data_IF_666378609563
#
_entry.id   IF_666378609563
#
_cell.length_a   1.000
_cell.length_b   1.000
_cell.length_c   1.000
_cell.angle_alpha   90.00
_cell.angle_beta   90.00
_cell.angle_gamma   90.00
#
_symmetry.space_group_name_H-M   'P 1'
#
loop_
_entity.id
_entity.type
_entity.pdbx_description
1 polymer ?
#
# COMPACT_ATOMS: atom_id res chain seq x y z
N UNK A 1 3.08 21.83 -0.59
CA UNK A 1 2.68 21.82 1.16
C UNK A 1 1.30 21.06 1.02
N UNK A 2 0.07 21.42 0.09
CA UNK A 2 -1.48 20.73 0.43
C UNK A 2 -1.17 18.93 0.49
N UNK A 3 -0.23 18.36 -0.51
CA UNK A 3 -0.05 17.35 -0.33
C UNK A 3 0.32 16.20 0.60
N UNK A 4 1.08 17.08 1.28
CA UNK A 4 1.93 16.63 2.41
C UNK A 4 1.63 16.67 3.28
N UNK A 5 0.49 18.24 3.57
CA UNK A 5 -0.10 18.09 4.79
C UNK A 5 -1.32 16.73 4.72
N UNK A 6 -2.07 16.85 3.34
CA UNK A 6 -2.85 15.83 3.61
C UNK A 6 -2.24 13.94 3.66
N UNK A 7 -1.20 14.36 3.58
CA UNK A 7 -0.65 12.62 3.96
C UNK A 7 -0.42 12.52 5.22
N UNK A 8 -0.29 13.75 5.91
CA UNK A 8 0.15 13.73 7.47
C UNK A 8 -1.08 13.57 8.01
N UNK A 9 -1.88 13.90 7.40
CA UNK A 9 -3.54 13.65 8.04
C UNK A 9 -4.17 12.22 7.73
N UNK A 10 -3.88 11.75 6.11
CA UNK A 10 -4.10 10.76 6.17
C UNK A 10 -3.35 9.52 7.23
N UNK A 11 -2.33 9.56 7.78
CA UNK A 11 -1.56 8.17 7.86
C UNK A 11 -2.49 8.18 9.38
N UNK A 12 -2.66 8.98 10.12
CA UNK A 12 -3.29 8.97 11.83
C UNK A 12 -5.20 8.74 11.56
N UNK A 13 -5.68 9.02 10.34
CA UNK A 13 -6.89 8.56 10.03
C UNK A 13 -7.08 7.26 9.53
N UNK A 14 -6.60 6.81 8.44
CA UNK A 14 -6.44 5.24 8.38
C UNK A 14 -6.15 4.83 9.66
N UNK A 15 -5.40 4.61 9.83
CA UNK A 15 -4.81 3.76 10.91
C UNK A 15 -5.89 4.61 12.25
N UNK A 16 -6.46 5.04 12.44
CA UNK A 16 -7.90 5.14 13.54
C UNK A 16 -8.70 4.43 12.84
N UNK A 17 -9.45 4.87 11.93
CA UNK A 17 -10.52 4.08 10.97
C UNK A 17 -9.97 2.70 11.74
N UNK A 18 -9.39 2.19 11.35
CA UNK A 18 -8.85 0.61 11.32
C UNK A 18 -8.84 0.16 12.47
N UNK A 19 -8.18 0.84 13.70
CA UNK A 19 -8.62 0.41 15.18
C UNK A 19 -9.25 0.42 15.37
N UNK A 20 -10.91 1.16 15.06
CA UNK A 20 -12.27 1.27 15.23
C UNK A 20 -12.80 0.14 14.55
N UNK A 21 -12.02 -0.62 13.49
CA UNK A 21 -12.72 -1.18 12.78
C UNK A 21 -12.18 -2.68 13.57
N UNK A 22 -11.46 -2.77 14.17
CA UNK A 22 -10.78 -4.45 14.63
C UNK A 22 -11.42 -3.82 16.21
N UNK A 23 -11.45 -3.09 16.44
CA UNK A 23 -12.21 -3.07 18.30
C UNK A 23 -13.41 -3.84 18.30
N UNK A 24 -14.45 -4.36 17.06
CA UNK A 24 -15.69 -4.76 17.29
C UNK A 24 -15.11 -6.13 17.74
N UNK A 25 -16.28 -6.24 18.74
CA UNK A 25 -16.31 -7.68 19.34
C UNK A 25 -16.63 -8.93 18.13
N UNK A 26 -15.69 -9.89 18.24
CA UNK A 26 -15.90 -10.99 17.57
C UNK A 26 -17.57 -11.98 17.34
N UNK A 27 -18.28 -11.59 17.91
CA UNK A 27 -19.64 -11.94 17.54
C UNK A 27 -20.25 -10.82 16.46
N UNK A 28 -19.59 -9.85 16.01
CA UNK A 28 -20.42 -9.23 14.66
C UNK A 28 -19.05 -8.44 13.96
N UNK A 29 -18.39 -9.03 13.35
CA UNK A 29 -18.09 -8.21 12.05
C UNK A 29 -19.32 -7.57 11.37
N UNK A 30 -19.54 -6.58 11.33
CA UNK A 30 -21.08 -6.10 10.95
C UNK A 30 -21.12 -5.29 10.12
N UNK A 31 -21.94 -4.42 9.76
CA UNK A 31 -21.92 -3.14 8.38
C UNK A 31 -21.11 -2.48 9.07
N UNK A 32 -20.76 -2.00 10.19
CA UNK A 32 -19.88 -1.12 10.84
C UNK A 32 -18.31 -1.31 10.79
N UNK A 33 -17.92 -2.49 10.51
CA UNK A 33 -16.51 -2.84 9.72
C UNK A 33 -16.35 -2.61 8.43
N UNK A 34 -17.60 -2.92 8.14
CA UNK A 34 -17.66 -2.69 6.11
C UNK A 34 -17.66 -1.49 5.93
N UNK A 35 -18.55 -0.52 6.52
CA UNK A 35 -18.11 0.72 6.55
C UNK A 35 -17.14 1.58 6.39
N UNK A 36 -16.59 0.71 8.00
CA UNK A 36 -14.86 1.67 8.45
C UNK A 36 -14.10 1.21 6.90
N UNK A 37 -14.05 0.10 6.90
CA UNK A 37 -13.41 -0.57 5.71
C UNK A 37 -13.62 0.04 4.16
N UNK A 38 -14.72 0.73 3.81
CA UNK A 38 -15.55 1.17 2.82
C UNK A 38 -14.69 2.93 2.90
N UNK A 39 -15.11 3.05 4.11
CA UNK A 39 -14.67 4.49 4.54
C UNK A 39 -12.63 5.10 4.04
N UNK A 40 -12.28 3.64 4.68
CA UNK A 40 -10.50 3.61 4.19
C UNK A 40 -10.77 3.60 2.97
N UNK A 41 -11.22 2.89 1.87
CA UNK A 41 -11.15 2.61 0.73
C UNK A 41 -11.22 3.74 -0.18
N UNK A 42 -12.36 4.85 0.42
CA UNK A 42 -12.75 6.15 -0.30
C UNK A 42 -11.53 7.49 0.18
N UNK A 43 -11.10 7.21 1.52
CA UNK A 43 -9.93 8.11 1.96
C UNK A 43 -8.91 8.24 1.04
N UNK A 44 -8.43 6.47 1.09
CA UNK A 44 -7.13 6.14 0.27
C UNK A 44 -7.37 6.50 -0.98
N UNK A 45 -8.59 5.97 -2.26
CA UNK A 45 -8.46 6.33 -3.45
C UNK A 45 -8.29 7.84 -3.50
N UNK A 46 -9.35 8.46 -2.72
CA UNK A 46 -9.49 10.18 -2.96
C UNK A 46 -7.90 11.06 -2.47
N UNK A 47 -6.61 10.15 -1.82
CA UNK A 47 -5.41 10.47 -1.25
C UNK A 47 -4.57 10.56 -2.43
N UNK A 48 -4.93 9.17 -2.64
CA UNK A 48 -3.93 8.49 -4.12
C UNK A 48 -4.06 9.51 -4.92
N UNK A 49 -5.65 9.58 -5.83
CA UNK A 49 -5.91 10.64 -6.62
C UNK A 49 -5.07 12.07 -6.61
N UNK A 50 -4.71 12.75 -5.65
CA UNK A 50 -4.85 13.83 -5.15
C UNK A 50 -3.23 13.74 -5.50
N UNK A 51 -2.48 12.35 -4.51
CA UNK A 51 -1.12 12.64 -4.81
C UNK A 51 -0.22 12.17 -6.22
N UNK A 52 -1.28 11.48 -6.65
CA UNK A 52 -0.60 11.35 -8.26
C UNK A 52 -0.82 12.01 -9.11
N UNK A 53 -2.07 13.41 -9.11
CA UNK A 53 -2.23 14.46 -10.23
C UNK A 53 -1.33 15.40 -9.52
N UNK A 54 -0.62 15.24 -8.40
CA UNK A 54 -0.36 17.10 -7.65
C UNK A 54 1.41 16.23 -7.72
N UNK A 55 1.59 15.59 -6.66
CA UNK A 55 2.89 15.10 -5.66
C UNK A 55 2.69 13.93 -5.56
N UNK A 56 4.15 13.11 -5.34
CA UNK A 56 4.02 12.01 -4.37
C UNK A 56 4.57 12.36 -3.22
N UNK A 57 5.16 13.31 -2.80
CA UNK A 57 5.19 14.30 -1.56
C UNK A 57 3.80 14.14 -0.78
N UNK A 58 3.03 13.99 -0.64
CA UNK A 58 1.51 13.33 0.15
C UNK A 58 1.50 11.69 0.64
N UNK A 59 2.34 10.91 -0.52
CA UNK A 59 2.48 9.82 -0.23
C UNK A 59 3.73 9.29 0.52
N UNK A 60 4.94 10.11 0.41
CA UNK A 60 6.19 9.89 1.18
C UNK A 60 5.93 10.75 2.74
N UNK A 61 4.67 11.90 2.55
CA UNK A 61 4.81 12.20 3.99
C UNK A 61 3.84 11.22 4.92
N UNK A 62 3.07 10.58 4.46
CA UNK A 62 2.23 9.62 5.12
C UNK A 62 2.90 8.28 5.73
N UNK A 63 3.99 8.09 4.69
CA UNK A 63 4.70 6.82 5.16
C UNK A 63 5.86 7.35 6.25
N UNK A 64 5.98 8.20 6.38
CA UNK A 64 7.16 8.74 7.22
C UNK A 64 6.05 8.88 8.55
N UNK A 65 4.87 9.70 8.48
CA UNK A 65 3.95 10.21 9.64
C UNK A 65 3.67 8.41 10.12
N UNK A 66 3.68 7.53 9.58
CA UNK A 66 3.25 5.90 9.56
C UNK A 66 4.31 5.45 10.66
N UNK A 67 5.46 6.00 9.65
CA UNK A 67 6.89 5.51 10.61
C UNK A 67 7.32 6.16 11.38
N UNK A 68 7.24 7.37 11.71
CA UNK A 68 7.22 8.65 13.01
C UNK A 68 6.22 8.21 14.17
N UNK A 69 5.06 7.00 13.76
CA UNK A 69 4.30 6.61 14.77
C UNK A 69 4.76 5.52 15.14
N UNK A 70 4.73 4.95 14.18
CA UNK A 70 5.50 3.12 14.73
C UNK A 70 6.83 3.27 15.47
N UNK A 71 7.66 4.36 15.25
CA UNK A 71 9.40 4.55 16.07
C UNK A 71 8.67 4.75 17.21
N UNK A 72 7.66 5.97 17.69
CA UNK A 72 7.03 6.05 18.88
C UNK A 72 6.67 5.00 19.85
N UNK A 73 6.19 4.34 18.96
CA UNK A 73 6.10 3.05 19.99
C UNK A 73 6.27 1.88 20.03
N UNK A 74 7.62 2.05 19.50
CA UNK A 74 9.01 1.27 20.28
C UNK A 74 9.90 1.96 21.23
N UNK A 75 9.36 3.52 21.35
CA UNK A 75 9.95 4.21 22.58
C UNK A 75 9.19 4.00 23.41
N UNK A 76 8.13 3.73 23.29
CA UNK A 76 7.22 3.60 24.18
C UNK A 76 7.15 3.39 25.72
N UNK A 77 7.76 3.61 26.88
CA UNK A 77 7.98 2.88 28.14
C UNK A 77 6.22 1.89 29.02
N UNK A 78 5.67 2.26 28.17
CA UNK A 78 4.13 1.38 28.35
C UNK A 78 3.95 0.76 27.28
N UNK A 79 3.56 -0.72 27.84
CA UNK A 79 2.85 -1.17 27.01
C UNK A 79 1.61 -1.16 26.16
N UNK A 80 1.40 -2.20 25.30
CA UNK A 80 0.47 -2.05 23.91
C UNK A 80 -1.13 -2.12 24.78
N UNK A 81 -0.79 -3.10 25.94
CA UNK A 81 -1.54 -3.39 27.37
C UNK A 81 -2.69 -2.48 27.98
N UNK A 82 -1.34 -1.72 28.18
CA UNK A 82 -1.55 -0.50 29.26
C UNK A 82 -2.32 0.57 28.91
N UNK A 83 -2.48 0.68 27.62
CA UNK A 83 -3.72 2.16 26.78
C UNK A 83 -4.61 1.90 27.12
N UNK A 84 -5.16 3.40 27.38
CA UNK A 84 -6.72 3.53 27.60
C UNK A 84 -7.53 3.21 26.88
N UNK A 85 -7.15 2.96 25.73
CA UNK A 85 -8.45 2.83 24.37
C UNK A 85 -8.02 1.40 23.88
N UNK A 86 -9.05 0.70 23.80
CA UNK A 86 -8.77 -0.82 23.03
C UNK A 86 -8.70 -0.37 21.90
N UNK A 87 -9.06 0.19 20.89
CA UNK A 87 -9.04 0.30 19.40
C UNK A 87 -7.47 0.92 19.32
N UNK A 88 -6.50 1.52 19.91
CA UNK A 88 -5.34 2.24 20.09
C UNK A 88 -4.33 0.34 20.43
N UNK A 89 -4.74 -0.77 21.40
CA UNK A 89 -4.40 -1.03 21.64
C UNK A 89 -4.51 -2.63 20.47
N UNK A 90 -4.93 -2.39 20.04
CA UNK A 90 -5.68 -3.41 19.13
C UNK A 90 -4.83 -2.63 17.59
N UNK A 91 -5.25 -1.51 17.07
CA UNK A 91 -4.35 -1.44 16.31
C UNK A 91 -2.71 -1.67 16.28
N UNK A 92 -1.94 -1.23 17.33
CA UNK A 92 -1.10 -1.74 17.82
C UNK A 92 -0.47 -3.11 17.67
N UNK A 93 -1.05 -3.94 18.24
CA UNK A 93 -1.16 -4.98 18.21
C UNK A 93 -1.00 -6.30 16.48
N UNK A 94 -1.21 -5.35 15.56
CA UNK A 94 -1.40 -5.45 14.29
C UNK A 94 -0.45 -5.10 13.32
N UNK A 95 0.69 -3.95 14.24
CA UNK A 95 1.42 -3.54 13.08
C UNK A 95 1.31 -3.01 11.92
N UNK A 96 0.21 -2.70 11.56
CA UNK A 96 -0.70 -1.82 10.81
C UNK A 96 0.29 -0.41 10.48
N UNK A 97 1.02 0.01 11.55
CA UNK A 97 1.06 1.19 11.07
C UNK A 97 2.58 1.43 10.49
N UNK A 98 3.75 -0.23 10.57
CA UNK A 98 4.77 -0.22 9.96
C UNK A 98 4.50 -0.83 8.29
N UNK A 99 3.32 -1.65 8.30
CA UNK A 99 2.41 -1.71 6.65
C UNK A 99 2.39 -0.64 6.08
N UNK A 100 1.54 0.21 6.96
CA UNK A 100 1.12 1.18 6.35
C UNK A 100 2.48 2.22 5.74
N UNK A 101 3.55 2.78 6.72
CA UNK A 101 4.59 3.63 6.38
C UNK A 101 5.50 2.61 5.19
N UNK A 102 5.85 1.28 5.20
CA UNK A 102 6.37 0.36 4.85
C UNK A 102 5.72 0.79 2.70
N UNK A 103 4.48 0.29 3.21
CA UNK A 103 3.83 0.32 1.35
C UNK A 103 3.37 1.67 0.58
N UNK A 104 3.38 2.88 2.08
CA UNK A 104 3.49 4.11 1.28
C UNK A 104 4.72 4.85 1.00
N UNK A 105 6.17 4.42 1.69
CA UNK A 105 6.83 4.72 1.10
C UNK A 105 7.28 4.46 -0.13
N UNK A 106 7.18 3.02 -0.01
CA UNK A 106 7.73 2.33 -1.37
C UNK A 106 6.62 2.88 -2.31
N UNK A 107 4.90 3.08 -2.27
CA UNK A 107 4.38 3.75 -3.32
C UNK A 107 4.56 5.25 -4.20
N UNK A 108 5.45 5.82 -3.01
CA UNK A 108 5.64 7.35 -3.45
C UNK A 108 6.96 7.37 -3.87
N UNK A 109 7.47 6.08 -3.88
CA UNK A 109 9.33 5.94 -4.68
C UNK A 109 7.95 5.45 -5.94
N UNK A 110 7.32 4.21 -5.98
CA UNK A 110 6.90 4.00 -7.09
C UNK A 110 5.95 4.96 -8.09
N UNK A 111 4.86 6.26 -7.53
CA UNK A 111 4.57 7.38 -8.21
C UNK A 111 5.18 7.81 -8.65
N UNK A 112 6.12 8.50 -8.11
CA UNK A 112 7.20 9.34 -8.83
C UNK A 112 7.99 8.33 -10.36
N UNK A 113 8.83 7.48 -10.10
CA UNK A 113 9.37 6.51 -11.16
C UNK A 113 8.45 6.47 -12.06
N UNK A 114 6.73 6.11 -12.24
CA UNK A 114 5.66 5.80 -12.97
C UNK A 114 5.17 7.10 -13.65
N UNK A 115 5.78 8.15 -12.99
CA UNK A 115 5.17 9.57 -13.64
C UNK A 115 6.65 10.08 -14.55
N UNK A 116 7.67 9.73 -14.28
CA UNK A 116 8.86 9.88 -15.39
C UNK A 116 9.05 8.66 -16.23
N UNK A 117 8.59 7.39 -16.20
CA UNK A 117 8.28 6.53 -17.19
C UNK A 117 7.09 7.58 -18.21
N UNK A 118 5.89 7.50 -17.05
CA UNK A 118 5.01 8.57 -18.37
C UNK A 118 5.66 9.59 -18.83
N UNK A 119 6.24 10.07 -18.37
CA UNK A 119 7.04 11.73 -19.35
C UNK A 119 7.32 10.74 -20.53
N UNK A 120 8.82 10.10 -20.34
CA UNK A 120 9.96 9.19 -21.50
C UNK A 120 8.85 8.56 -22.00
N UNK A 121 7.79 7.93 -22.10
CA UNK A 121 6.82 7.16 -23.04
C UNK A 121 5.92 8.51 -23.67
N UNK A 122 5.75 9.54 -23.12
CA UNK A 122 5.00 10.82 -23.91
C UNK A 122 6.07 11.23 -25.15
N UNK A 123 7.34 11.46 -24.83
CA UNK A 123 8.38 11.85 -25.54
C UNK A 123 8.51 10.88 -26.80
N UNK A 124 8.71 9.51 -26.49
CA UNK A 124 8.63 8.50 -27.53
C UNK A 124 7.71 8.09 -28.29
N UNK A 125 6.33 8.55 -27.94
CA UNK A 125 5.18 8.30 -28.63
C UNK A 125 5.39 9.64 -29.82
N UNK A 126 5.23 10.56 -29.10
CA UNK A 126 5.30 12.05 -30.05
C UNK A 126 6.15 11.81 -31.23
N UNK A 127 7.71 10.99 -30.78
CA UNK A 127 8.64 10.97 -31.76
C UNK A 127 8.04 10.24 -32.95
N UNK A 128 7.90 8.83 -32.81
CA UNK A 128 6.85 7.63 -33.19
C UNK A 128 6.38 8.32 -33.92
N UNK A 129 5.12 9.13 -33.58
CA UNK A 129 3.70 9.90 -34.33
C UNK A 129 4.74 10.78 -35.28
N UNK A 130 5.83 11.49 -35.22
CA UNK A 130 6.32 11.80 -35.94
C UNK A 130 7.17 11.50 -37.65
N UNK A 131 7.82 10.32 -36.86
CA UNK A 131 8.40 9.50 -37.38
C UNK A 131 7.42 8.10 -38.27
N UNK A 132 6.04 8.20 -37.96
CA UNK A 132 5.51 7.76 -39.13
C UNK A 132 4.79 8.66 -40.28
N UNK A 133 5.03 9.85 -40.18
CA UNK A 133 4.74 10.30 -41.31
C UNK A 133 5.69 10.98 -42.24
N UNK A 134 6.93 9.91 -42.54
CA UNK A 134 7.58 10.18 -42.98
C UNK A 134 7.87 8.91 -44.15
N UNK A 135 7.32 8.85 -45.33
CA UNK A 135 6.77 8.14 -46.45
C UNK A 135 7.97 7.33 -46.84
N UNK A 136 7.73 6.09 -47.03
CA UNK A 136 8.71 5.12 -47.20
C UNK A 136 9.48 4.32 -45.72
N UNK A 137 9.35 5.12 -45.09
CA UNK A 137 9.77 3.83 -43.54
C UNK A 137 8.53 3.36 -43.27
N UNK A 138 9.03 1.99 -42.27
CA UNK A 138 8.79 1.20 -41.64
C UNK A 138 8.92 2.03 -39.90
N UNK A 139 7.10 1.57 -39.16
CA UNK A 139 7.32 2.52 -37.94
C UNK A 139 7.96 1.34 -37.17
N UNK A 140 9.17 1.70 -36.54
CA UNK A 140 9.19 1.02 -35.21
C UNK A 140 8.20 0.54 -34.12
N UNK A 141 8.38 -0.56 -33.89
CA UNK A 141 7.57 -0.82 -32.86
C UNK A 141 7.35 -0.27 -31.77
N UNK A 142 6.19 -0.25 -30.45
CA UNK A 142 6.16 0.36 -29.60
C UNK A 142 7.15 -0.33 -28.45
N UNK A 143 7.36 -0.34 -26.86
CA UNK A 143 8.51 -0.67 -26.60
C UNK A 143 7.36 -1.26 -25.42
N UNK A 144 7.53 -2.89 -25.57
CA UNK A 144 7.16 -3.79 -24.57
C UNK A 144 7.32 -3.57 -23.29
N UNK A 145 6.26 -3.97 -22.83
CA UNK A 145 5.89 -4.36 -21.44
C UNK A 145 5.79 -5.54 -20.60
N UNK A 146 5.70 -6.81 -21.61
CA UNK A 146 5.15 -8.02 -20.80
C UNK A 146 5.90 -8.09 -19.90
N UNK A 147 7.28 -8.41 -20.13
CA UNK A 147 8.26 -8.42 -18.59
C UNK A 147 7.55 -8.26 -17.53
N UNK A 148 7.78 -6.77 -17.53
CA UNK A 148 7.29 -5.82 -15.95
C UNK A 148 5.82 -6.46 -15.51
N UNK A 149 4.71 -6.71 -16.66
CA UNK A 149 3.61 -7.35 -16.14
C UNK A 149 3.37 -8.91 -15.52
N UNK A 150 4.25 -9.49 -16.12
CA UNK A 150 4.64 -10.84 -15.91
C UNK A 150 5.20 -11.05 -14.05
N UNK A 151 6.22 -10.25 -13.90
CA UNK A 151 7.65 -10.23 -12.51
C UNK A 151 6.30 -9.05 -11.55
N UNK A 152 5.12 -8.40 -11.93
CA UNK A 152 4.70 -8.00 -10.84
C UNK A 152 4.03 -8.34 -9.78
N UNK A 153 3.27 -9.39 -10.07
CA UNK A 153 2.30 -9.88 -9.35
C UNK A 153 3.37 -11.06 -8.29
N UNK A 154 4.14 -12.15 -9.13
CA UNK A 154 4.79 -13.11 -8.00
C UNK A 154 5.75 -12.02 -7.22
N UNK A 155 6.33 -10.74 -7.48
CA UNK A 155 7.12 -9.92 -6.41
C UNK A 155 6.09 -9.23 -5.44
N UNK A 156 4.92 -8.56 -5.72
CA UNK A 156 4.15 -8.51 -4.82
C UNK A 156 3.28 -9.63 -4.01
N UNK A 157 3.34 -10.67 -4.50
CA UNK A 157 2.84 -11.84 -3.91
C UNK A 157 4.14 -11.99 -2.74
N UNK A 158 5.21 -12.57 -3.51
CA UNK A 158 6.54 -12.98 -2.51
C UNK A 158 6.77 -11.50 -1.19
N UNK A 159 6.63 -10.11 -1.34
CA UNK A 159 6.83 -8.87 -0.59
C UNK A 159 5.72 -9.15 0.30
N UNK A 160 5.19 -9.34 0.59
CA UNK A 160 3.40 -9.94 0.77
C UNK A 160 3.39 -10.56 1.80
N UNK A 161 4.00 -11.97 1.46
CA UNK A 161 4.14 -13.35 1.72
C UNK A 161 5.51 -12.99 3.24
N UNK A 162 6.66 -12.58 2.58
CA UNK A 162 7.84 -12.37 3.40
C UNK A 162 7.49 -11.43 4.64
N UNK A 163 6.48 -10.41 4.64
CA UNK A 163 5.88 -9.55 5.38
C UNK A 163 4.83 -10.14 6.75
N UNK A 164 3.88 -10.80 5.88
CA UNK A 164 3.25 -11.73 6.80
C UNK A 164 3.72 -13.26 7.25
N UNK A 165 4.65 -13.40 6.97
CA UNK A 165 5.61 -14.12 7.36
C UNK A 165 6.45 -14.02 8.85
N UNK A 166 6.97 -12.75 8.74
CA UNK A 166 8.14 -12.27 9.53
C UNK A 166 7.28 -11.25 10.64
N UNK A 167 6.72 -10.48 10.41
CA UNK A 167 6.12 -9.18 11.12
C UNK A 167 5.18 -9.63 12.40
N UNK A 168 4.32 -10.80 12.34
CA UNK A 168 3.67 -11.22 13.22
C UNK A 168 4.70 -11.59 14.18
N UNK A 169 5.15 -12.45 14.16
CA UNK A 169 6.48 -13.63 15.23
C UNK A 169 7.29 -12.71 15.75
N UNK A 170 8.15 -11.15 15.00
CA UNK A 170 8.88 -10.55 15.74
C UNK A 170 8.31 -9.13 15.88
N UNK A 171 7.82 -8.89 15.42
CA UNK A 171 6.85 -7.45 16.03
C UNK A 171 6.05 -7.47 17.22
N UNK A 172 5.25 -8.96 17.30
CA UNK A 172 4.45 -8.76 18.61
C UNK A 172 5.52 -9.21 19.51
N UNK A 173 6.27 -9.95 19.79
CA UNK A 173 7.60 -9.95 20.62
C UNK A 173 8.25 -9.02 20.96
N UNK A 174 8.38 -8.00 19.90
CA UNK A 174 8.68 -6.83 19.96
C UNK A 174 8.14 -5.48 21.24
N UNK A 175 6.74 -5.83 20.82
CA UNK A 175 5.93 -4.92 21.49
C UNK A 175 5.20 -5.45 23.04
N UNK A 176 5.52 -6.92 23.48
CA UNK A 176 5.30 -7.23 24.10
C UNK A 176 5.82 -7.32 25.54
N UNK A 177 5.02 -6.99 26.79
CA UNK A 177 5.76 -6.68 28.10
C UNK A 177 6.96 -7.79 28.35
N UNK A 178 7.87 -6.93 29.43
CA UNK A 178 9.01 -7.68 29.43
C UNK A 178 10.29 -8.06 28.68
N UNK A 179 9.76 -8.25 27.36
CA UNK A 179 11.06 -8.42 26.30
C UNK A 179 11.75 -7.66 25.86
N UNK A 180 12.88 -7.80 26.11
CA UNK A 180 13.91 -6.75 25.77
C UNK A 180 14.23 -7.20 24.03
N UNK A 181 14.09 -6.29 23.24
CA UNK A 181 14.24 -6.12 21.86
C UNK A 181 15.54 -6.66 21.33
N UNK A 182 15.91 -7.97 20.69
CA UNK A 182 17.15 -8.34 20.34
C UNK A 182 17.05 -8.55 18.57
N UNK A 183 18.68 -7.81 18.48
CA UNK A 183 19.03 -7.75 17.20
C UNK A 183 18.31 -8.55 16.33
N UNK A 184 17.69 -9.92 16.09
CA UNK A 184 17.45 -10.62 15.02
C UNK A 184 16.19 -10.30 15.15
N UNK A 185 15.68 -9.55 15.89
CA UNK A 185 13.83 -9.54 16.07
C UNK A 185 13.63 -7.79 15.26
N UNK A 186 14.50 -7.06 15.53
CA UNK A 186 14.82 -5.68 14.79
C UNK A 186 15.29 -5.68 13.51
N UNK A 187 16.05 -6.80 13.18
CA UNK A 187 16.36 -7.29 11.50
C UNK A 187 15.13 -7.74 11.32
N UNK A 188 14.42 -8.71 11.88
CA UNK A 188 13.16 -9.49 11.02
C UNK A 188 12.17 -8.18 10.42
N UNK A 189 11.72 -6.93 11.33
CA UNK A 189 10.98 -6.02 11.54
C UNK A 189 11.52 -5.32 10.42
N UNK A 190 12.86 -4.83 10.07
CA UNK A 190 13.48 -3.95 9.21
C UNK A 190 13.11 -5.10 7.84
N UNK A 191 13.57 -6.02 7.77
CA UNK A 191 13.46 -6.71 6.20
C UNK A 191 11.83 -6.75 6.18
N UNK A 192 11.04 -6.97 6.97
CA UNK A 192 9.52 -6.85 6.50
C UNK A 192 9.05 -5.45 5.93
N UNK A 193 9.58 -4.60 6.63
CA UNK A 193 9.25 -3.31 6.05
C UNK A 193 9.85 -2.97 4.61
N UNK A 194 11.07 -3.74 4.55
CA UNK A 194 11.92 -3.16 2.95
C UNK A 194 11.05 -4.29 1.97
N UNK A 195 10.34 -5.21 2.56
CA UNK A 195 9.46 -5.94 1.79
C UNK A 195 8.25 -5.00 1.33
N UNK A 196 7.88 -4.91 2.15
CA UNK A 196 6.54 -3.95 1.67
C UNK A 196 6.95 -2.63 1.01
N UNK A 197 7.89 -2.24 1.16
CA UNK A 197 8.56 -0.86 0.27
C UNK A 197 8.81 -1.19 -1.24
N UNK A 198 9.20 -2.23 -1.06
CA UNK A 198 9.58 -2.83 -2.42
C UNK A 198 8.25 -3.77 -2.88
N UNK A 199 7.39 -4.29 -2.40
CA UNK A 199 6.26 -4.55 -3.08
C UNK A 199 5.07 -2.95 -3.64
N UNK A 200 5.34 -2.25 -3.05
CA UNK A 200 4.74 -0.76 -2.96
C UNK A 200 5.68 0.03 -4.27
N UNK A 201 6.69 0.07 -4.17
CA UNK A 201 7.37 0.42 -5.09
C UNK A 201 7.61 -0.57 -5.88
N UNK A 202 7.45 -1.61 -6.65
CA UNK A 202 7.31 -2.36 -7.42
C UNK A 202 6.35 -1.53 -8.57
N UNK A 203 5.07 -1.16 -8.56
CA UNK A 203 4.21 -0.27 -8.92
C UNK A 203 4.81 0.76 -9.97
N UNK A 204 6.08 1.28 -9.56
CA UNK A 204 6.57 2.05 -10.92
C UNK A 204 6.79 1.27 -12.00
N UNK A 205 7.25 -0.19 -12.11
CA UNK A 205 7.34 -0.89 -13.41
C UNK A 205 5.99 -1.51 -14.28
N UNK A 206 5.50 -1.86 -13.60
CA UNK A 206 4.14 -2.42 -13.31
C UNK A 206 2.81 -2.35 -12.26
N UNK A 207 1.64 -1.97 -12.80
CA UNK A 207 0.75 -1.56 -11.29
C UNK A 207 -0.42 -2.80 -11.26
N UNK A 208 -0.10 -3.73 -12.27
CA UNK A 208 -0.88 -4.89 -12.53
C UNK A 208 -1.18 -5.39 -11.08
N UNK A 209 0.21 -5.88 -10.71
CA UNK A 209 0.67 -6.85 -9.37
C UNK A 209 -0.69 -6.27 -8.30
N UNK A 210 -0.30 -4.91 -7.85
CA UNK A 210 -0.65 -4.37 -6.70
C UNK A 210 -2.46 -4.39 -7.15
N UNK A 211 -2.71 -4.14 -8.25
CA UNK A 211 -4.32 -4.00 -8.66
C UNK A 211 -4.99 -5.11 -8.29
N UNK A 212 -4.73 -6.12 -8.56
CA UNK A 212 -4.95 -7.69 -8.64
C UNK A 212 -4.44 -7.76 -7.26
N UNK A 213 -3.57 -8.06 -6.44
CA UNK A 213 -3.58 -8.36 -5.23
C UNK A 213 -4.05 -7.96 -4.28
N UNK A 214 -4.12 -6.65 -4.00
CA UNK A 214 -5.44 -5.94 -3.45
C UNK A 214 -6.78 -6.54 -3.48
N UNK A 215 -7.31 -6.14 -4.67
CA UNK A 215 -9.08 -7.29 -4.56
C UNK A 215 -9.27 -8.44 -3.80
N UNK A 216 -7.85 -9.34 -4.43
CA UNK A 216 -7.62 -10.41 -3.90
C UNK A 216 -7.36 -10.27 -2.42
N UNK A 217 -6.64 -9.87 -1.79
CA UNK A 217 -6.62 -9.99 0.13
C UNK A 217 -8.03 -9.52 0.57
N UNK A 218 -8.73 -8.69 -0.29
CA UNK A 218 -10.06 -7.58 0.43
C UNK A 218 -10.82 -9.34 0.09
N UNK A 219 -11.08 -9.82 -1.04
CA UNK A 219 -12.16 -11.30 -1.28
C UNK A 219 -11.51 -12.27 -0.36
N UNK A 220 -10.23 -12.34 -0.22
CA UNK A 220 -10.03 -13.43 1.17
C UNK A 220 -10.72 -12.66 2.79
N UNK A 221 -10.44 -12.13 3.01
CA UNK A 221 -11.27 -11.76 4.40
C UNK A 221 -12.54 -11.38 4.04
N UNK A 222 -13.36 -11.42 2.94
CA UNK A 222 -14.45 -11.43 3.23
C UNK A 222 -15.64 -12.95 3.65
N UNK A 223 -15.27 -14.24 4.03
CA UNK A 223 -15.91 -15.27 4.69
C UNK A 223 -15.52 -14.73 6.19
N UNK A 224 -14.60 -14.43 6.51
CA UNK A 224 -14.03 -14.37 7.88
C UNK A 224 -15.02 -12.83 8.95
N UNK A 225 -15.58 -11.83 7.62
CA UNK A 225 -15.81 -10.60 7.50
C UNK A 225 -17.24 -10.81 7.65
N UNK A 226 -17.81 -11.91 7.45
CA UNK A 226 -19.43 -12.27 7.04
C UNK A 226 -20.29 -12.53 8.36
N UNK A 227 -19.19 -12.85 9.25
CA UNK A 227 -19.93 -13.55 10.46
C UNK A 227 -20.22 -14.95 9.81
N UNK A 228 -19.82 -15.80 9.23
CA UNK A 228 -20.30 -17.18 8.84
C UNK A 228 -21.36 -16.99 7.72
N UNK A 229 -22.17 -16.21 7.27
CA UNK A 229 -22.78 -16.05 6.60
C UNK A 229 -22.11 -16.51 5.06
N UNK A 230 -20.70 -16.60 4.62
CA UNK A 230 -20.67 -17.14 3.85
C UNK A 230 -19.35 -17.86 4.07
N UNK A 231 -19.53 -19.09 3.68
CA UNK A 231 -18.53 -20.44 3.86
C UNK A 231 -16.75 -19.83 3.71
N UNK A 232 -16.24 -20.45 4.44
CA UNK A 232 -14.77 -20.57 4.78
C UNK A 232 -14.15 -19.24 5.91
N UNK A 233 -14.71 -19.14 6.60
CA UNK A 233 -14.64 -18.04 7.92
C UNK A 233 -13.19 -18.57 8.72
N UNK A 234 -12.86 -19.79 8.30
CA UNK A 234 -11.53 -19.94 9.00
C UNK A 234 -10.59 -20.41 7.77
N UNK A 235 -10.40 -19.80 6.49
CA UNK A 235 -9.76 -19.96 5.16
C UNK A 235 -8.71 -18.89 5.69
N UNK A 236 -8.82 -17.70 6.33
CA UNK A 236 -7.13 -16.94 6.45
C UNK A 236 -6.29 -17.25 7.88
N UNK A 237 -7.54 -18.09 8.72
CA UNK A 237 -6.39 -18.54 10.19
C UNK A 237 -5.95 -19.60 9.87
N UNK A 238 -6.69 -20.11 8.98
CA UNK A 238 -5.48 -21.97 8.24
C UNK A 238 -4.69 -21.14 7.59
N UNK A 239 -4.58 -20.68 6.57
CA UNK A 239 -3.23 -20.01 5.85
C UNK A 239 -2.44 -18.98 6.16
N UNK A 240 -2.89 -18.51 7.46
CA UNK A 240 -1.93 -17.61 7.80
C UNK A 240 -2.39 -17.63 9.74
N UNK A 241 -2.23 -18.59 9.87
CA UNK A 241 -2.18 -18.63 11.77
C UNK A 241 -1.39 -18.03 12.67
N UNK A 242 -0.82 -17.51 11.75
CA UNK A 242 0.15 -16.13 12.78
C UNK A 242 0.04 -14.80 11.80
N UNK A 243 -0.98 -15.14 10.89
CA UNK A 243 -0.75 -13.65 9.99
C UNK A 243 -1.84 -12.34 10.05
N UNK A 244 -1.77 -11.35 9.60
CA UNK A 244 -2.85 -10.33 10.05
C UNK A 244 -4.16 -11.45 9.97
N UNK A 245 -5.17 -10.57 10.83
CA UNK A 245 -6.97 -11.08 11.02
C UNK A 245 -7.14 -10.00 9.52
N UNK A 246 -8.16 -10.65 9.30
CA UNK A 246 -8.85 -10.32 8.40
C UNK A 246 -9.07 -8.81 7.71
N UNK A 247 -9.72 -7.93 8.75
CA UNK A 247 -10.25 -6.63 8.97
C UNK A 247 -8.67 -5.88 8.70
N UNK A 248 -7.40 -6.02 8.81
CA UNK A 248 -6.24 -5.58 9.17
C UNK A 248 -5.81 -6.53 7.29
N UNK A 249 -5.99 -7.70 6.63
CA UNK A 249 -5.74 -8.45 5.41
C UNK A 249 -6.48 -7.59 4.18
N UNK A 250 -7.82 -7.31 4.69
CA UNK A 250 -8.89 -6.10 4.12
C UNK A 250 -8.03 -5.02 4.13
N UNK A 251 -7.49 -4.23 4.64
CA UNK A 251 -6.74 -3.06 4.77
C UNK A 251 -5.34 -2.80 3.68
N UNK A 252 -4.79 -3.90 3.90
CA UNK A 252 -3.06 -3.91 3.64
C UNK A 252 -4.10 -3.60 1.55
N UNK A 253 -5.09 -4.64 1.55
CA UNK A 253 -5.63 -5.12 0.29
C UNK A 253 -6.13 -3.79 -0.26
N UNK A 254 -6.89 -3.44 0.26
CA UNK A 254 -7.11 -1.41 -0.28
C UNK A 254 -6.04 -0.64 0.08
N UNK A 255 -5.52 -0.30 0.44
CA UNK A 255 -3.87 0.07 0.42
C UNK A 255 -3.23 0.25 -0.77
N UNK A 256 -2.93 -1.12 -1.31
CA UNK A 256 -2.02 -1.73 -1.92
C UNK A 256 -3.16 -1.36 -3.34
N UNK A 257 -4.43 -1.95 -3.56
CA UNK A 257 -5.00 -0.99 -4.66
C UNK A 257 -5.09 0.27 -5.00
N UNK A 258 -5.24 1.01 -3.69
CA UNK A 258 -5.50 2.67 -4.05
C UNK A 258 -3.49 2.88 -4.74
N UNK A 259 -2.67 2.27 -4.20
CA UNK A 259 -1.48 2.37 -4.37
C UNK A 259 -0.93 2.13 -5.95
N UNK A 260 -1.68 0.94 -6.11
CA UNK A 260 -1.65 0.61 -7.60
C UNK A 260 -2.65 1.35 -8.58
N UNK A 261 -3.11 2.17 -8.09
CA UNK A 261 -4.41 2.88 -9.35
C UNK A 261 -3.42 4.44 -8.98
N UNK A 262 -2.66 4.62 -7.99
CA UNK A 262 -2.45 6.29 -7.71
C UNK A 262 -0.62 6.26 -8.95
N UNK A 263 -0.46 5.12 -8.90
CA UNK A 263 0.95 5.11 -9.91
C UNK A 263 0.70 4.50 -11.36
N UNK A 264 -0.55 4.17 -11.45
CA UNK A 264 -1.34 3.78 -12.87
C UNK A 264 -1.91 5.69 -13.16
N UNK A 265 -2.26 6.29 -12.48
CA UNK A 265 -2.97 7.58 -12.37
C UNK A 265 -1.32 8.67 -13.02
N UNK A 266 -0.47 8.70 -11.68
CA UNK A 266 0.72 9.52 -12.29
C UNK A 266 1.37 9.04 -13.40
N UNK A 267 1.54 7.66 -13.70
CA UNK A 267 2.13 7.46 -15.48
C UNK A 267 0.95 8.77 -16.73
N UNK A 268 0.03 8.05 -16.49
CA UNK A 268 -1.34 9.04 -17.27
C UNK A 268 -0.78 10.17 -17.31
N UNK A 269 -0.62 10.53 -16.36
CA UNK A 269 -0.58 12.31 -15.73
C UNK A 269 0.60 12.59 -16.87
N UNK A 270 2.13 12.16 -16.10
CA UNK A 270 3.33 12.39 -17.09
C UNK A 270 3.27 12.34 -18.14
N UNK A 271 2.38 11.52 -18.90
CA UNK A 271 2.32 10.99 -20.32
C UNK A 271 1.98 12.50 -20.85
N UNK A 272 0.48 12.42 -20.11
CA UNK A 272 0.02 13.62 -20.91
C UNK A 272 0.32 15.23 -20.79
N UNK A 273 0.96 15.44 -20.23
CA UNK A 273 2.36 16.48 -19.42
C UNK A 273 2.96 16.60 -20.38
N UNK A 274 3.70 15.67 -20.61
CA UNK A 274 5.05 15.61 -21.88
C UNK A 274 4.17 15.78 -23.48
N UNK A 275 2.83 14.92 -24.04
CA UNK A 275 2.40 15.50 -25.07
C UNK A 275 2.17 17.05 -25.36
N UNK A 276 1.43 17.28 -23.92
CA UNK A 276 0.66 18.78 -24.22
C UNK A 276 2.32 19.39 -24.55
N UNK A 277 3.42 19.05 -23.81
CA UNK A 277 4.50 20.25 -23.38
C UNK A 277 4.45 20.40 -24.92
N UNK A 278 5.07 19.26 -25.90
CA UNK A 278 5.79 19.06 -27.16
C UNK A 278 4.59 19.60 -28.57
N UNK A 279 3.10 19.30 -28.33
CA UNK A 279 2.32 19.82 -28.77
C UNK A 279 1.85 21.31 -28.68
N UNK A 280 2.47 21.93 -27.96
CA UNK A 280 2.22 23.50 -27.62
C UNK A 280 4.09 24.25 -28.06
N UNK A 281 5.34 23.41 -28.40
CA UNK A 281 6.34 23.73 -28.23
C UNK A 281 6.98 24.29 -27.37
N UNK A 282 7.04 24.12 -26.53
CA UNK A 282 7.15 24.62 -25.21
C UNK A 282 8.13 23.94 -24.04
#
# INVERSE_FOLDING_TARGET
MLTAVVGVVFAPSASFLLGLADAVPSSTPGLRTVLLLGAILLISSAATALFAGRSSMGALATGLTALAAQSAVFMAPIHAASLPHTWLQKLISTGFMLILAGLWLGGSWGMRLARRAGHAQGQAAFRLTQADRTVGSTPAPPPSRRRDHLLSLPWVVAGLALAAFLLPRSYLRAVAPGIQTGPLMLAAVLVSFIALAAAGASTARSTLGARVTGPILILLAVPTLSNDMIPGGHLVSRLLPYGPDAVVLAAIGIELMAIGWGAHMARRAGRANALTKLRSGA
#
